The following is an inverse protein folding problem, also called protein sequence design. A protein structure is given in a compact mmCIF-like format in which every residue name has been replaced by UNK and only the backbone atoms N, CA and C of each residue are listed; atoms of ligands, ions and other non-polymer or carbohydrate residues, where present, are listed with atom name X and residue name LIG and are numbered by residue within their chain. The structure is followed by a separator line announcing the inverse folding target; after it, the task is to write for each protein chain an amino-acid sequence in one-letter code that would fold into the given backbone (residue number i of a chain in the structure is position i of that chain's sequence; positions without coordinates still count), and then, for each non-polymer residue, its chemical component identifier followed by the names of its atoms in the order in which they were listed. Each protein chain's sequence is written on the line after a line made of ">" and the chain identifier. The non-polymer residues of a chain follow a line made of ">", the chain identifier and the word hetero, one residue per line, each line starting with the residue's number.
data_IF_255968216570
#
_entry.id   IF_255968216570
#
_cell.length_a   1.000
_cell.length_b   1.000
_cell.length_c   1.000
_cell.angle_alpha   90.00
_cell.angle_beta   90.00
_cell.angle_gamma   90.00
#
_symmetry.space_group_name_H-M   'P 1'
#
loop_
_entity.id
_entity.type
_entity.pdbx_description
1 polymer ?
#
# COMPACT_ATOMS: atom_id res chain seq x y z
N UNK A 1 -27.45 33.55 -25.61
CA UNK A 1 -25.84 32.61 -26.07
C UNK A 1 -25.56 32.48 -24.51
N UNK A 2 -24.56 31.18 -24.18
CA UNK A 2 -23.56 30.66 -23.99
C UNK A 2 -23.81 31.09 -22.31
N UNK A 3 -23.85 30.53 -21.43
CA UNK A 3 -23.56 30.89 -19.90
C UNK A 3 -22.49 29.85 -19.83
N UNK A 4 -20.92 30.30 -19.37
CA UNK A 4 -20.19 30.16 -18.88
C UNK A 4 -20.03 29.12 -17.25
N UNK A 5 -20.54 28.05 -17.65
CA UNK A 5 -20.40 27.12 -15.98
C UNK A 5 -18.86 26.62 -15.46
N UNK A 6 -18.73 27.98 -14.63
CA UNK A 6 -17.47 27.11 -13.81
C UNK A 6 -17.22 25.62 -13.42
N UNK A 7 -16.31 24.79 -14.01
CA UNK A 7 -15.91 23.22 -13.36
C UNK A 7 -15.79 23.51 -12.62
N UNK A 8 -16.17 22.66 -11.92
CA UNK A 8 -15.92 22.30 -10.42
C UNK A 8 -14.98 21.35 -9.98
N UNK A 9 -13.89 22.14 -10.33
CA UNK A 9 -12.70 21.79 -9.78
C UNK A 9 -12.34 21.13 -8.24
N UNK A 10 -13.01 20.61 -7.97
CA UNK A 10 -13.24 19.46 -6.44
C UNK A 10 -11.69 18.77 -6.51
N UNK A 11 -10.77 19.00 -6.00
CA UNK A 11 -9.65 18.56 -5.77
C UNK A 11 -9.88 17.99 -4.33
N UNK A 12 -9.22 16.19 -4.47
CA UNK A 12 -10.07 15.57 -4.11
C UNK A 12 -9.12 15.92 -2.19
N UNK A 13 -10.15 16.09 -1.08
CA UNK A 13 -9.89 16.74 -0.01
C UNK A 13 -8.54 15.80 0.53
N UNK A 14 -7.76 16.37 1.01
CA UNK A 14 -6.38 15.87 1.56
C UNK A 14 -6.66 14.93 2.87
N UNK A 15 -6.17 14.13 2.21
CA UNK A 15 -6.40 12.30 3.15
C UNK A 15 -5.12 12.37 4.24
N UNK A 16 -6.15 12.02 5.24
CA UNK A 16 -5.14 11.87 6.66
C UNK A 16 -5.07 10.14 6.34
N UNK A 17 -4.19 9.64 5.83
CA UNK A 17 -4.03 8.11 5.98
C UNK A 17 -3.59 7.77 7.40
N UNK A 18 -3.03 8.30 8.44
CA UNK A 18 -2.65 7.85 10.09
C UNK A 18 -3.92 7.51 10.69
N UNK A 19 -5.41 8.09 10.36
CA UNK A 19 -6.30 7.74 10.46
C UNK A 19 -6.91 6.10 10.25
N UNK A 20 -6.19 5.60 8.95
CA UNK A 20 -6.99 4.20 8.49
C UNK A 20 -6.68 3.32 10.12
N UNK A 21 -7.74 2.80 10.00
CA UNK A 21 -7.51 1.72 11.21
C UNK A 21 -6.41 1.02 10.87
N UNK A 22 -5.73 0.26 12.17
CA UNK A 22 -4.71 -0.44 12.20
C UNK A 22 -4.21 -1.40 13.05
N UNK A 23 -3.65 -3.01 13.18
CA UNK A 23 -3.38 -3.62 13.96
C UNK A 23 -2.11 -2.72 14.61
N UNK A 24 -2.37 -3.38 16.42
CA UNK A 24 -0.81 -3.22 16.81
C UNK A 24 0.24 -4.24 16.33
N UNK A 25 1.95 -4.19 16.30
CA UNK A 25 2.50 -4.94 15.99
C UNK A 25 2.62 -5.99 16.78
N UNK A 26 2.15 -6.20 18.14
CA UNK A 26 2.03 -7.14 18.76
C UNK A 26 0.98 -8.11 17.81
N UNK A 27 -0.03 -7.77 17.79
CA UNK A 27 -1.16 -8.50 17.14
C UNK A 27 -1.31 -9.05 16.14
N UNK A 28 -0.12 -8.32 15.00
CA UNK A 28 0.14 -9.11 13.87
C UNK A 28 1.03 -10.50 14.48
N UNK A 29 1.79 -10.54 15.11
CA UNK A 29 2.95 -11.83 15.67
C UNK A 29 2.32 -12.89 16.21
N UNK A 30 1.09 -12.62 16.32
CA UNK A 30 0.16 -13.73 17.68
C UNK A 30 -0.67 -14.22 16.95
N UNK A 31 -0.74 -13.52 15.54
CA UNK A 31 -2.18 -14.45 14.76
C UNK A 31 -1.52 -15.02 13.53
N UNK A 32 -1.42 -16.15 13.14
CA UNK A 32 -0.71 -16.56 11.83
C UNK A 32 -1.35 -16.45 10.39
N UNK A 33 -2.49 -15.86 10.80
CA UNK A 33 -3.73 -15.38 9.45
C UNK A 33 -2.90 -13.88 9.55
N UNK A 34 -2.78 -13.06 10.64
CA UNK A 34 -2.44 -11.61 10.10
C UNK A 34 -1.06 -11.37 9.64
N UNK A 35 -0.51 -12.35 9.68
CA UNK A 35 1.18 -12.47 9.88
C UNK A 35 1.70 -12.94 8.42
N UNK A 36 0.69 -14.33 7.76
CA UNK A 36 0.47 -14.98 6.55
C UNK A 36 -0.07 -13.50 5.58
N UNK A 37 -0.79 -12.57 5.69
CA UNK A 37 -1.12 -10.96 5.70
C UNK A 37 0.09 -10.27 5.15
N UNK A 38 0.52 -10.24 6.08
CA UNK A 38 1.62 -9.06 6.21
C UNK A 38 2.75 -9.45 5.38
N UNK A 39 3.27 -10.66 5.67
CA UNK A 39 4.07 -11.02 4.89
C UNK A 39 4.24 -11.29 3.35
N UNK A 40 2.75 -11.55 3.00
CA UNK A 40 2.16 -11.45 1.18
C UNK A 40 2.73 -10.14 0.90
N UNK A 41 1.76 -9.19 1.60
CA UNK A 41 2.26 -7.90 1.07
C UNK A 41 3.58 -7.29 1.27
N UNK A 42 4.18 -7.97 2.06
CA UNK A 42 5.62 -7.16 2.12
C UNK A 42 6.39 -7.73 1.40
N UNK A 43 6.50 -9.21 0.93
CA UNK A 43 7.10 -9.65 -0.54
C UNK A 43 6.78 -9.55 -1.46
N UNK A 44 5.65 -8.97 -1.70
CA UNK A 44 5.43 -8.30 -2.99
C UNK A 44 6.07 -6.95 -3.15
N UNK A 45 5.51 -6.06 -2.20
CA UNK A 45 6.36 -4.96 -1.93
C UNK A 45 8.22 -5.27 -2.09
N UNK A 46 8.65 -6.19 -1.58
CA UNK A 46 10.38 -6.28 -2.20
C UNK A 46 10.63 -7.25 -3.30
N UNK A 47 9.52 -7.71 -4.01
CA UNK A 47 9.76 -8.01 -5.46
C UNK A 47 9.54 -6.40 -6.26
N UNK A 48 8.46 -5.95 -5.99
CA UNK A 48 8.89 -4.80 -6.58
C UNK A 48 9.96 -3.67 -6.40
N UNK A 49 10.88 -4.12 -5.53
CA UNK A 49 12.11 -2.73 -4.95
C UNK A 49 13.27 -3.89 -5.16
N UNK A 50 13.47 -5.14 -5.54
CA UNK A 50 14.88 -6.03 -5.86
C UNK A 50 14.42 -6.35 -7.07
N UNK A 51 13.54 -6.59 -7.91
CA UNK A 51 13.28 -7.14 -9.11
C UNK A 51 13.52 -7.35 -10.73
N UNK A 52 13.75 -5.46 -10.55
CA UNK A 52 14.67 -5.03 -11.70
C UNK A 52 15.61 -3.96 -10.93
N UNK A 53 16.79 -3.84 -11.40
CA UNK A 53 18.13 -3.44 -11.18
C UNK A 53 17.92 -1.66 -11.43
N UNK A 54 17.19 -1.59 -12.89
CA UNK A 54 16.99 -0.55 -13.78
C UNK A 54 15.82 0.15 -13.21
N UNK A 55 14.89 -0.34 -12.61
CA UNK A 55 13.91 0.70 -12.50
C UNK A 55 13.84 0.94 -10.22
N UNK A 56 14.11 1.80 -10.56
CA UNK A 56 14.30 2.23 -9.10
C UNK A 56 12.34 2.22 -8.00
N UNK A 57 12.49 1.31 -6.64
CA UNK A 57 11.50 1.58 -6.54
C UNK A 57 11.44 1.35 -4.70
N UNK A 58 11.14 2.53 -4.37
CA UNK A 58 11.51 3.20 -3.17
C UNK A 58 10.41 2.99 -2.10
N UNK A 59 10.57 2.86 -0.40
CA UNK A 59 9.53 2.68 0.26
C UNK A 59 8.78 3.64 0.31
N UNK A 60 8.74 5.24 -0.18
CA UNK A 60 7.60 6.41 -0.60
C UNK A 60 6.85 5.77 -1.73
N UNK A 61 7.39 5.04 -2.66
CA UNK A 61 6.51 4.30 -3.68
C UNK A 61 5.79 2.86 -3.04
N UNK A 62 6.70 2.13 -2.24
CA UNK A 62 5.55 1.27 -1.36
C UNK A 62 4.49 2.31 -0.70
N UNK A 63 4.66 2.91 0.00
CA UNK A 63 3.60 3.82 0.64
C UNK A 63 2.70 4.16 -0.06
N UNK A 64 2.83 4.93 -1.28
CA UNK A 64 2.34 5.11 -1.87
C UNK A 64 1.10 4.01 -2.72
N UNK A 65 1.26 3.25 -2.48
CA UNK A 65 1.00 1.90 -3.58
C UNK A 65 -0.25 1.43 -2.05
N UNK A 66 0.63 1.50 -1.05
CA UNK A 66 -0.53 1.65 -0.04
C UNK A 66 -1.56 2.32 0.26
N UNK A 67 -1.54 3.55 0.26
CA UNK A 67 -2.32 4.77 0.12
C UNK A 67 -3.46 4.32 -0.83
N UNK A 68 -3.04 3.86 -2.13
CA UNK A 68 -3.81 3.46 -3.57
C UNK A 68 -5.11 2.42 -3.02
N UNK A 69 -4.56 1.71 -2.18
CA UNK A 69 -4.98 0.29 -1.63
C UNK A 69 -6.31 0.59 -0.48
N UNK A 70 -5.73 2.49 -0.20
CA UNK A 70 -6.71 2.77 1.23
C UNK A 70 -7.85 3.53 0.51
N UNK A 71 -7.50 4.14 -0.65
CA UNK A 71 -8.51 5.09 -1.35
C UNK A 71 -8.90 3.98 -2.27
N UNK A 72 -8.87 2.68 -2.29
CA UNK A 72 -10.13 2.31 -3.03
C UNK A 72 -10.93 1.23 -2.12
N UNK A 73 -10.23 0.68 -0.88
CA UNK A 73 -11.14 -0.06 0.11
C UNK A 73 -11.67 0.62 1.11
N UNK A 74 -11.09 1.39 1.37
CA UNK A 74 -11.05 2.47 3.24
C UNK A 74 -12.08 3.47 2.81
N UNK A 75 -11.64 4.51 1.68
CA UNK A 75 -12.38 5.19 1.31
C UNK A 75 -13.36 5.76 0.00
N UNK A 76 -13.61 4.35 -0.54
CA UNK A 76 -14.40 3.69 -1.72
C UNK A 76 -14.50 5.08 -2.63
N UNK A 77 -13.23 5.00 -2.80
CA UNK A 77 -12.86 5.44 -4.69
C UNK A 77 -13.36 5.29 -5.32
N UNK A 78 -13.95 5.27 -6.02
CA UNK A 78 -14.25 5.06 -7.90
C UNK A 78 -13.64 4.97 -8.96
N UNK A 79 -12.48 5.94 -8.67
CA UNK A 79 -11.24 5.99 -9.15
C UNK A 79 -10.13 6.16 -8.74
N UNK A 80 -9.03 6.00 -8.94
CA UNK A 80 -7.62 5.86 -8.60
C UNK A 80 -6.69 7.05 -9.36
N UNK A 81 -5.94 7.62 -8.52
CA UNK A 81 -4.97 8.76 -9.33
C UNK A 81 -4.26 8.13 -8.85
N UNK A 82 -2.79 7.44 -10.01
CA UNK A 82 -1.48 7.11 -10.13
C UNK A 82 -0.58 7.85 -10.58
N UNK A 83 0.40 8.43 -9.68
CA UNK A 83 1.12 8.97 -10.14
C UNK A 83 2.50 9.05 -11.16
N UNK A 84 2.62 7.82 -11.45
CA UNK A 84 3.40 6.79 -12.22
C UNK A 84 3.05 5.62 -12.81
N UNK A 85 3.69 4.97 -13.91
CA UNK A 85 3.39 4.08 -14.41
C UNK A 85 4.26 2.55 -13.40
N UNK A 86 4.69 3.04 -12.51
CA UNK A 86 5.48 2.18 -11.40
C UNK A 86 4.81 2.25 -10.31
N UNK A 87 4.07 3.04 -9.71
CA UNK A 87 2.81 2.79 -8.89
C UNK A 87 1.56 1.99 -9.92
N UNK A 88 1.48 2.07 -10.67
CA UNK A 88 -0.10 1.67 -11.38
C UNK A 88 0.81 -0.11 -11.61
N UNK A 89 1.88 -0.33 -11.70
CA UNK A 89 2.84 -1.84 -12.05
C UNK A 89 2.82 -2.12 -10.54
N UNK A 90 2.57 -1.50 -9.85
CA UNK A 90 3.05 -2.40 -8.17
C UNK A 90 2.00 -2.58 -7.28
N UNK A 91 0.61 -1.17 -7.86
CA UNK A 91 -0.57 -1.73 -7.82
C UNK A 91 -1.41 -2.94 -8.37
N UNK A 92 -1.40 -2.86 -9.63
CA UNK A 92 -1.30 -4.01 -10.25
C UNK A 92 -1.62 -5.41 -9.81
N UNK A 93 0.24 -5.92 -9.43
CA UNK A 93 1.16 -6.74 -9.27
C UNK A 93 0.10 -6.94 -7.71
N UNK A 94 0.33 -6.23 -6.97
CA UNK A 94 -0.25 -6.46 -5.64
C UNK A 94 -1.80 -7.01 -5.69
N UNK A 95 -2.51 -6.04 -6.39
CA UNK A 95 -3.90 -6.70 -6.71
C UNK A 95 -3.89 -8.15 -7.33
N UNK A 96 -3.39 -8.25 -8.08
CA UNK A 96 -3.74 -10.05 -8.21
C UNK A 96 -2.78 -10.76 -7.33
N UNK A 97 -1.90 -10.64 -6.70
CA UNK A 97 -1.12 -11.07 -5.09
C UNK A 97 -2.56 -11.25 -4.09
N UNK A 98 -3.28 -10.37 -3.79
CA UNK A 98 -4.60 -10.37 -3.00
C UNK A 98 -5.64 -11.15 -3.61
N UNK A 99 -5.88 -11.34 -4.92
CA UNK A 99 -6.67 -12.19 -5.49
C UNK A 99 -6.68 -13.32 -5.06
N UNK A 100 -5.52 -13.78 -5.80
CA UNK A 100 -4.82 -15.04 -5.73
C UNK A 100 -4.67 -15.76 -4.18
N UNK A 101 -4.13 -15.28 -3.37
CA UNK A 101 -3.26 -15.40 -2.18
C UNK A 101 -4.40 -14.78 -0.86
N UNK A 102 -5.23 -14.11 -0.84
CA UNK A 102 -5.80 -13.50 0.25
C UNK A 102 -7.15 -13.10 -0.65
N UNK A 103 -8.00 -13.97 -1.17
CA UNK A 103 -9.30 -13.70 -1.42
C UNK A 103 -10.21 -14.46 -0.66
N UNK A 104 -10.16 -15.20 0.66
CA UNK A 104 -10.99 -14.89 1.36
C UNK A 104 -10.45 -14.34 2.56
N UNK A 105 -9.75 -13.54 2.53
CA UNK A 105 -9.63 -12.79 3.57
C UNK A 105 -10.37 -11.67 3.91
N UNK A 106 -11.28 -10.89 4.56
CA UNK A 106 -12.10 -9.89 5.22
C UNK A 106 -10.88 -8.26 4.85
N UNK A 107 -11.66 -7.73 3.68
CA UNK A 107 -11.32 -5.93 3.32
C UNK A 107 -10.93 -5.78 4.76
N UNK A 108 -11.45 -5.50 5.57
CA UNK A 108 -10.84 -5.05 6.57
C UNK A 108 -9.83 -5.48 7.26
N UNK A 109 -9.25 -6.33 7.52
CA UNK A 109 -8.34 -6.98 8.08
C UNK A 109 -6.97 -6.60 7.07
N UNK A 110 -7.38 -6.94 5.97
CA UNK A 110 -6.55 -6.25 4.59
C UNK A 110 -5.78 -5.09 5.07
N UNK A 111 -6.91 -3.83 5.10
CA UNK A 111 -6.62 -2.54 5.17
C UNK A 111 -6.12 -2.24 6.37
N UNK A 112 -6.43 -3.36 7.78
CA UNK A 112 -5.55 -2.95 8.99
C UNK A 112 -4.27 -3.31 8.74
N UNK A 113 -3.72 -4.50 8.09
CA UNK A 113 -2.19 -4.89 8.16
C UNK A 113 -2.02 -4.04 7.09
N UNK A 114 -2.17 -3.89 6.14
CA UNK A 114 -1.66 -2.37 5.61
C UNK A 114 -1.20 -1.62 5.95
N UNK A 115 -2.41 -0.96 6.92
CA UNK A 115 -2.28 0.50 7.61
C UNK A 115 -1.15 0.26 8.42
N UNK A 116 -0.75 -0.90 9.08
CA UNK A 116 0.45 -1.43 9.93
C UNK A 116 1.77 -1.25 9.42
N UNK A 117 1.93 -1.84 8.08
CA UNK A 117 2.43 -1.72 7.00
C UNK A 117 2.73 -0.02 6.95
N UNK A 118 2.29 0.15 6.89
CA UNK A 118 2.50 1.88 5.64
C UNK A 118 2.84 2.70 7.08
N UNK A 119 2.30 2.44 8.58
CA UNK A 119 2.97 2.92 9.95
C UNK A 119 4.26 2.82 9.95
N UNK A 120 4.25 1.31 9.84
CA UNK A 120 5.90 1.19 9.84
C UNK A 120 7.13 1.73 8.94
N UNK A 121 6.94 1.87 7.87
CA UNK A 121 7.11 2.65 6.34
C UNK A 121 7.22 4.05 7.38
N UNK A 122 6.28 4.79 7.38
CA UNK A 122 6.39 6.21 8.05
C UNK A 122 7.06 6.82 9.25
N UNK A 123 7.35 5.64 10.10
CA UNK A 123 8.28 5.98 10.80
C UNK A 123 10.06 5.33 10.99
N UNK A 124 10.39 4.39 10.11
CA UNK A 124 11.14 4.47 10.04
C UNK A 124 12.30 4.97 8.64
N UNK A 125 12.04 5.47 7.70
CA UNK A 125 12.51 6.42 6.39
C UNK A 125 12.44 7.58 6.60
N UNK A 126 12.76 8.20 5.47
CA UNK A 126 12.62 9.24 5.38
C UNK A 126 12.48 9.09 3.35
N UNK A 127 11.97 8.19 3.18
CA UNK A 127 11.17 7.58 1.64
C UNK A 127 12.28 6.98 1.05
N UNK A 128 13.63 6.73 1.45
CA UNK A 128 14.57 5.49 1.16
C UNK A 128 14.12 4.50 1.03
N UNK A 129 15.24 3.65 0.78
CA UNK A 129 14.94 2.05 0.73
C UNK A 129 15.12 1.51 1.83
N UNK A 130 15.35 2.07 3.08
CA UNK A 130 15.53 1.24 4.35
C UNK A 130 14.51 0.28 4.90
N UNK A 131 13.38 0.83 4.42
CA UNK A 131 12.04 -0.35 5.25
C UNK A 131 11.96 -1.56 4.38
N UNK A 132 12.41 -1.46 2.93
CA UNK A 132 12.28 -2.76 2.17
C UNK A 132 13.40 -3.56 2.06
N UNK A 133 14.71 -2.84 2.59
CA UNK A 133 15.88 -3.54 2.68
C UNK A 133 15.69 -4.30 4.34
N UNK A 134 15.37 -3.71 4.95
CA UNK A 134 14.79 -4.43 6.42
C UNK A 134 14.20 -5.55 6.35
N UNK A 135 13.31 -5.47 6.13
CA UNK A 135 12.12 -6.91 5.13
C UNK A 135 12.94 -7.73 4.66
N UNK A 136 13.40 -7.77 3.71
CA UNK A 136 14.29 -8.27 2.78
C UNK A 136 15.40 -9.30 3.59
N UNK A 137 15.97 -8.48 4.37
CA UNK A 137 17.12 -8.76 5.21
C UNK A 137 16.18 -9.92 6.28
N UNK A 138 15.10 -10.04 6.95
CA UNK A 138 14.32 -10.63 7.67
C UNK A 138 13.36 -12.18 6.80
N UNK A 139 12.97 -11.64 5.62
CA UNK A 139 12.46 -12.34 4.71
C UNK A 139 13.32 -13.77 3.69
N UNK A 140 14.24 -13.44 3.88
CA UNK A 140 15.37 -14.01 3.02
C UNK A 140 15.81 -15.57 4.07
N UNK A 141 15.04 -16.63 4.75
CA UNK A 141 15.08 -17.98 4.92
C UNK A 141 14.54 -18.92 4.52
#
# INVERSE_FOLDING_TARGET
>A
MAKCTPGDHTSKPVRNYRNVPHYEIQTLSRSPELEFIASTVESTLCRLGFSDPEEIFMDKDAARILELFFDHYHFKDDTLEFGDPAQEKGYTLLSEVIEEDLSDIPKEDLVRVMASIHRAIQRRTKGGDEYLRFINEYAGD
#
